data_IF_337565332173
#
_entry.id   IF_337565332173
#
_cell.length_a   1.000
_cell.length_b   1.000
_cell.length_c   1.000
_cell.angle_alpha   90.00
_cell.angle_beta   90.00
_cell.angle_gamma   90.00
#
_symmetry.space_group_name_H-M   'P 1'
#
loop_
_entity.id
_entity.type
_entity.pdbx_description
1 polymer ?
#
# COMPACT_ATOMS: atom_id res chain seq x y z
N UNK A 1 21.35 -42.70 5.83
CA UNK A 1 20.35 -42.36 4.43
C UNK A 1 19.61 -41.11 5.75
N UNK A 2 18.64 -41.85 6.58
CA UNK A 2 17.40 -40.65 7.39
C UNK A 2 18.01 -39.67 7.81
N UNK A 3 19.34 -39.61 8.31
CA UNK A 3 20.10 -38.26 8.56
C UNK A 3 20.36 -37.27 7.43
N UNK A 4 20.91 -38.01 6.40
CA UNK A 4 21.02 -36.94 4.98
C UNK A 4 20.07 -36.53 4.82
N UNK A 5 18.81 -37.45 4.70
CA UNK A 5 17.30 -36.81 3.98
C UNK A 5 16.78 -35.46 4.84
N UNK A 6 17.03 -36.12 6.23
CA UNK A 6 16.79 -34.60 7.40
C UNK A 6 17.22 -33.44 7.24
N UNK A 7 18.99 -33.31 6.59
CA UNK A 7 19.41 -32.25 6.05
C UNK A 7 19.12 -32.13 5.03
N UNK A 8 18.71 -32.36 4.08
CA UNK A 8 18.23 -31.97 2.40
C UNK A 8 16.86 -31.14 2.79
N UNK A 9 15.93 -31.59 3.81
CA UNK A 9 14.53 -30.92 3.90
C UNK A 9 14.93 -30.03 4.44
N UNK A 10 15.86 -29.55 5.70
CA UNK A 10 16.13 -28.60 6.34
C UNK A 10 16.61 -27.32 5.33
N UNK A 11 17.64 -27.62 4.51
CA UNK A 11 18.19 -26.91 3.50
C UNK A 11 17.03 -26.48 2.27
N UNK A 12 16.06 -26.99 2.45
CA UNK A 12 15.12 -27.24 1.34
C UNK A 12 14.04 -25.93 1.99
N UNK A 13 13.75 -25.91 3.40
CA UNK A 13 13.02 -24.74 4.03
C UNK A 13 14.19 -23.46 3.95
N UNK A 14 15.22 -23.56 4.34
CA UNK A 14 15.87 -22.22 4.64
C UNK A 14 15.74 -21.55 3.30
N UNK A 15 15.73 -22.03 2.21
CA UNK A 15 15.64 -22.25 0.51
C UNK A 15 14.51 -21.74 -0.15
N UNK A 16 12.97 -21.57 0.65
CA UNK A 16 12.30 -21.31 0.20
C UNK A 16 11.95 -20.09 0.36
N UNK A 17 12.78 -18.64 -0.46
CA UNK A 17 13.12 -17.47 -0.26
C UNK A 17 12.01 -16.66 -0.04
N UNK A 18 12.22 -15.72 0.61
CA UNK A 18 11.16 -14.34 0.61
C UNK A 18 10.13 -13.81 -0.30
N UNK A 19 9.44 -14.91 -0.35
CA UNK A 19 8.02 -14.24 -1.57
C UNK A 19 7.76 -13.10 -1.75
N UNK A 20 8.58 -12.13 -1.96
CA UNK A 20 8.05 -10.81 -1.37
C UNK A 20 7.10 -10.10 -2.14
N UNK A 21 6.16 -10.23 -1.73
CA UNK A 21 4.75 -10.71 -2.29
C UNK A 21 4.37 -8.77 -2.42
N UNK A 22 4.52 -8.17 -3.53
CA UNK A 22 4.25 -7.17 -4.43
C UNK A 22 2.53 -7.15 -3.88
N UNK A 23 2.26 -5.92 -3.76
CA UNK A 23 0.90 -5.45 -3.51
C UNK A 23 -0.11 -5.78 -4.59
N UNK A 24 -1.03 -6.33 -4.45
CA UNK A 24 -1.34 -6.95 -5.81
C UNK A 24 -2.77 -5.84 -5.88
N UNK A 25 -2.88 -5.28 -7.22
CA UNK A 25 -4.52 -4.55 -7.57
C UNK A 25 -5.20 -5.42 -7.77
N UNK A 26 -6.67 -5.29 -7.58
CA UNK A 26 -7.76 -5.81 -7.97
C UNK A 26 -8.92 -4.96 -8.24
N UNK A 27 -9.72 -5.34 -9.52
CA UNK A 27 -10.83 -4.75 -10.17
C UNK A 27 -10.17 -3.64 -11.63
N UNK A 28 -11.07 -2.74 -12.07
CA UNK A 28 -10.75 -2.35 -12.90
C UNK A 28 -11.41 -0.45 -13.19
N UNK A 29 -11.11 0.31 -13.57
CA UNK A 29 -11.55 1.71 -13.62
C UNK A 29 -12.12 2.14 -12.19
N UNK A 30 -13.57 2.47 -11.88
CA UNK A 30 -13.88 3.02 -10.36
C UNK A 30 -14.06 2.03 -9.59
N UNK A 31 -13.71 0.67 -9.66
CA UNK A 31 -13.54 -0.80 -9.29
C UNK A 31 -12.20 -1.09 -8.47
N UNK A 32 -11.31 -0.24 -9.25
CA UNK A 32 -10.17 -0.72 -8.98
C UNK A 32 -9.32 -0.22 -7.39
N UNK A 33 -8.98 -1.03 -6.56
CA UNK A 33 -8.70 -1.45 -5.32
C UNK A 33 -7.12 -1.92 -4.98
N UNK A 34 -6.37 -2.24 -4.22
CA UNK A 34 -5.36 -2.76 -3.21
C UNK A 34 -5.92 -3.97 -3.06
N UNK A 35 -5.54 -5.28 -3.51
CA UNK A 35 -5.94 -6.45 -2.59
C UNK A 35 -5.30 -6.58 -1.43
N UNK A 36 -6.47 -6.56 -1.04
CA UNK A 36 -6.31 -7.01 1.05
C UNK A 36 -5.60 -7.82 1.31
N UNK A 37 -5.70 -9.65 0.28
CA UNK A 37 -5.42 -10.06 1.12
C UNK A 37 -3.30 -10.58 0.86
N UNK A 38 -3.15 -9.43 -0.16
CA UNK A 38 -1.41 -8.86 0.01
C UNK A 38 -1.09 -7.79 0.45
N UNK A 39 -1.37 -7.22 1.91
CA UNK A 39 -1.62 -6.50 2.38
C UNK A 39 -1.29 -6.91 3.62
N UNK A 40 0.26 -6.33 4.50
CA UNK A 40 0.71 -7.32 5.91
C UNK A 40 -0.45 -6.41 6.91
N UNK A 41 -0.36 -7.73 7.39
CA UNK A 41 -1.69 -7.91 8.65
C UNK A 41 -1.79 -6.50 9.77
N UNK A 42 -0.50 -6.03 10.02
CA UNK A 42 -0.59 -4.63 10.96
C UNK A 42 -0.61 -3.41 10.10
N UNK A 43 -1.02 -3.44 8.44
CA UNK A 43 -1.42 -2.19 8.07
C UNK A 43 -2.72 -2.62 7.08
N UNK A 44 -3.76 -3.41 7.68
CA UNK A 44 -5.34 -3.80 7.31
C UNK A 44 -5.76 -2.78 8.20
N UNK A 45 -6.07 -2.46 9.07
CA UNK A 45 -6.77 -1.22 9.71
C UNK A 45 -6.50 0.17 9.07
N UNK A 46 -5.77 0.62 8.79
CA UNK A 46 -5.05 1.26 8.30
C UNK A 46 -5.65 1.42 6.49
N UNK A 47 -5.64 0.21 5.77
CA UNK A 47 -6.69 0.18 4.82
C UNK A 47 -8.03 0.13 5.13
N UNK A 48 -8.31 -0.57 6.04
CA UNK A 48 -9.83 -0.08 5.92
C UNK A 48 -10.13 0.98 5.94
N UNK A 49 -9.23 2.05 7.30
CA UNK A 49 -9.43 3.55 7.39
C UNK A 49 -9.57 4.02 5.82
N UNK A 50 -8.59 3.64 4.90
CA UNK A 50 -8.27 5.16 4.05
C UNK A 50 -9.60 4.37 2.84
N UNK A 51 -9.98 2.69 2.82
CA UNK A 51 -11.42 2.59 2.22
C UNK A 51 -12.24 2.77 2.04
N UNK A 52 -12.49 4.21 3.99
CA UNK A 52 -13.85 4.41 4.04
C UNK A 52 -13.64 5.96 3.92
N UNK A 53 -12.43 6.83 4.83
CA UNK A 53 -12.45 8.00 4.41
C UNK A 53 -11.51 8.60 3.52
N UNK A 54 -10.89 8.20 2.68
CA UNK A 54 -10.03 8.72 1.11
C UNK A 54 -10.66 8.32 0.10
N UNK A 55 -12.04 7.90 -0.08
CA UNK A 55 -12.71 7.66 -1.06
C UNK A 55 -13.68 8.75 -1.00
N UNK A 56 -14.09 9.58 -0.19
CA UNK A 56 -15.33 10.28 -0.25
C UNK A 56 -14.80 11.59 -1.36
N UNK A 57 -14.07 11.69 -1.53
CA UNK A 57 -13.80 12.85 -2.77
C UNK A 57 -13.69 11.96 -4.22
N UNK A 58 -12.82 10.79 -4.60
CA UNK A 58 -12.88 10.55 -5.74
C UNK A 58 -12.79 9.21 -5.71
N UNK A 59 -13.01 7.78 -6.08
CA UNK A 59 -12.97 6.68 -6.48
C UNK A 59 -11.03 6.29 -5.82
N UNK A 60 -10.72 4.77 -5.02
CA UNK A 60 -9.63 4.03 -4.90
C UNK A 60 -8.06 4.61 -6.26
N UNK A 61 -9.27 4.40 -7.36
CA UNK A 61 -8.47 3.88 -8.12
C UNK A 61 -7.19 5.29 -8.82
N UNK A 62 -7.57 6.50 -8.04
CA UNK A 62 -6.34 7.58 -8.51
C UNK A 62 -5.10 7.45 -7.62
N UNK A 63 -5.94 6.49 -6.45
CA UNK A 63 -4.56 6.51 -5.70
C UNK A 63 -3.27 4.98 -5.97
N UNK A 64 -4.39 4.41 -6.42
CA UNK A 64 -3.52 2.74 -7.46
C UNK A 64 -3.05 3.02 -8.28
N UNK A 65 -3.32 4.14 -9.02
CA UNK A 65 -3.00 4.50 -10.12
C UNK A 65 -1.46 5.17 -10.21
N UNK A 66 -1.80 6.22 -9.36
CA UNK A 66 -0.92 6.89 -8.74
C UNK A 66 0.35 6.36 -7.92
N UNK A 67 0.32 5.45 -7.48
CA UNK A 67 0.96 4.51 -6.14
C UNK A 67 2.28 3.25 -7.67
N UNK A 68 1.10 2.70 -8.67
CA UNK A 68 1.66 1.90 -9.39
C UNK A 68 2.43 2.86 -10.91
N UNK A 69 2.00 4.09 -11.44
CA UNK A 69 2.44 4.52 -12.05
C UNK A 69 3.95 6.11 -11.36
N UNK A 70 3.79 6.09 -10.04
CA UNK A 70 4.77 6.92 -9.58
C UNK A 70 4.43 8.32 -10.18
N UNK A 71 3.46 8.75 -10.31
CA UNK A 71 2.56 9.99 -11.09
C UNK A 71 0.98 9.79 -10.53
N UNK A 72 0.49 11.62 -10.00
CA UNK A 72 -0.53 11.62 -10.06
C UNK A 72 -1.64 11.83 -11.30
N UNK A 73 -2.77 11.22 -10.88
CA UNK A 73 -3.63 10.83 -12.65
C UNK A 73 -4.11 12.41 -13.17
N UNK A 74 -3.80 13.25 -12.53
CA UNK A 74 -4.73 14.41 -12.88
C UNK A 74 -3.75 15.33 -13.00
N UNK A 75 -2.85 15.48 -12.32
CA UNK A 75 -1.75 16.52 -12.45
C UNK A 75 -0.64 16.31 -13.13
N UNK A 76 -0.63 14.62 -13.29
CA UNK A 76 0.85 14.00 -13.62
C UNK A 76 1.88 14.83 -13.19
N UNK A 77 2.37 15.01 -11.86
CA UNK A 77 3.12 15.27 -10.78
C UNK A 77 3.83 13.94 -10.19
N UNK A 78 5.06 14.02 -10.28
CA UNK A 78 5.46 13.04 -9.45
C UNK A 78 4.83 12.38 -7.97
N UNK A 79 4.88 11.11 -7.74
CA UNK A 79 3.86 10.54 -6.57
C UNK A 79 4.86 9.62 -5.68
N UNK A 80 5.74 10.25 -5.28
CA UNK A 80 6.61 9.29 -4.24
C UNK A 80 6.18 9.89 -2.97
N UNK A 81 7.66 9.33 -1.84
CA UNK A 81 7.42 9.54 -0.41
C UNK A 81 7.38 11.01 0.29
N UNK A 82 7.77 12.21 -0.61
CA UNK A 82 8.27 13.67 -0.36
C UNK A 82 6.43 13.75 -0.85
N UNK A 83 5.89 13.90 -2.00
CA UNK A 83 4.65 13.61 -2.38
C UNK A 83 3.59 13.28 -1.28
N UNK A 84 3.66 11.76 -0.92
CA UNK A 84 2.77 11.36 0.14
C UNK A 84 2.56 11.99 1.34
N UNK A 85 3.67 12.64 2.04
CA UNK A 85 3.70 13.14 3.08
C UNK A 85 2.94 14.92 3.07
N UNK A 86 4.03 15.51 2.02
CA UNK A 86 2.75 16.83 1.36
C UNK A 86 1.24 16.70 1.31
N UNK A 87 0.81 15.86 0.74
CA UNK A 87 -0.54 15.35 0.83
C UNK A 87 -0.81 14.90 1.90
N UNK A 88 -0.17 13.98 2.85
CA UNK A 88 -0.91 14.32 4.26
C UNK A 88 -1.06 15.69 5.49
N UNK A 89 -0.55 16.49 5.12
CA UNK A 89 -0.24 17.75 5.16
C UNK A 89 -1.36 18.86 4.90
N UNK A 90 -1.38 18.44 3.12
CA UNK A 90 -2.64 19.34 3.00
C UNK A 90 -4.03 18.62 3.34
N UNK A 91 -3.85 17.08 4.06
CA UNK A 91 -5.19 16.93 4.30
C UNK A 91 -5.15 17.48 5.63
N UNK A 92 -4.45 17.52 6.35
CA UNK A 92 -4.63 18.28 7.73
C UNK A 92 -5.55 19.84 7.55
N UNK A 93 -5.17 20.37 6.61
CA UNK A 93 -5.66 21.51 6.30
C UNK A 93 -7.23 21.65 5.14
N UNK A 94 -7.31 20.27 4.86
CA UNK A 94 -9.09 20.11 4.55
C UNK A 94 -9.98 19.92 5.51
N UNK A 95 -11.00 21.07 5.70
CA UNK A 95 -11.85 21.42 6.59
C UNK A 95 -12.91 19.78 6.63
N UNK A 96 -12.98 19.54 5.05
CA UNK A 96 -13.80 18.10 5.02
C UNK A 96 -12.85 17.04 4.72
N UNK A 97 -12.05 17.06 5.40
CA UNK A 97 -10.83 15.01 5.23
C UNK A 97 -11.60 14.33 6.09
N UNK A 98 -12.84 14.84 6.92
CA UNK A 98 -12.73 13.88 8.19
C UNK A 98 -12.03 12.83 8.52
N UNK A 99 -10.76 13.36 8.95
CA UNK A 99 -9.55 12.81 9.21
C UNK A 99 -8.68 13.70 10.28
N UNK A 100 -8.55 12.52 11.72
CA UNK A 100 -7.52 13.28 12.51
C UNK A 100 -6.08 13.53 12.58
N UNK A 101 -5.43 13.76 13.02
CA UNK A 101 -3.83 13.78 12.72
C UNK A 101 -2.89 12.33 12.67
N UNK A 102 -3.57 11.67 13.56
CA UNK A 102 -3.08 10.19 13.83
C UNK A 102 -3.13 9.73 12.75
N UNK A 103 -4.80 9.70 12.33
CA UNK A 103 -5.46 8.87 10.66
C UNK A 103 -4.27 9.53 9.68
N UNK A 104 -4.30 10.34 9.33
CA UNK A 104 -3.44 11.22 7.97
C UNK A 104 -2.68 10.69 8.50
N UNK A 105 -0.91 10.57 9.57
CA UNK A 105 -0.09 9.70 10.17
C UNK A 105 -0.10 8.63 9.54
N UNK A 106 -0.99 7.47 10.29
CA UNK A 106 -0.88 6.60 9.81
C UNK A 106 -1.34 5.65 8.18
N UNK A 107 -2.21 6.73 7.64
CA UNK A 107 -2.26 6.76 6.04
C UNK A 107 -0.87 6.75 5.53
N UNK A 108 0.04 7.87 5.55
CA UNK A 108 1.21 8.08 5.01
C UNK A 108 1.54 7.56 5.30
N UNK A 109 2.18 6.86 6.24
CA UNK A 109 2.98 5.54 6.71
C UNK A 109 2.86 4.33 6.00
N UNK A 110 0.89 3.69 6.02
CA UNK A 110 0.85 2.79 5.08
C UNK A 110 1.06 3.08 3.38
N UNK A 111 0.84 4.48 2.93
CA UNK A 111 1.49 4.70 1.38
C UNK A 111 2.98 5.06 1.75
N UNK A 112 3.73 4.68 1.90
CA UNK A 112 5.03 4.95 1.94
C UNK A 112 5.06 3.31 1.85
N UNK A 113 4.61 2.52 2.80
CA UNK A 113 4.71 1.24 3.10
C UNK A 113 4.71 0.91 0.90
N UNK A 114 3.28 0.92 0.90
CA UNK A 114 2.94 0.81 -0.28
C UNK A 114 4.17 1.07 -1.83
N UNK A 115 4.33 2.49 -1.38
CA UNK A 115 5.25 2.84 -2.47
C UNK A 115 6.65 1.75 -2.51
N UNK A 116 6.66 0.92 -1.32
CA UNK A 116 7.86 0.54 -1.56
C UNK A 116 8.19 -0.70 -1.91
N UNK A 117 7.06 -1.54 -1.61
CA UNK A 117 6.68 -3.04 -1.87
C UNK A 117 6.21 -2.96 -3.44
N UNK A 118 5.69 -1.56 -4.33
CA UNK A 118 5.40 -1.23 -5.86
C UNK A 118 6.72 -1.28 -6.56
N UNK A 119 8.01 -1.14 -5.92
CA UNK A 119 9.72 -0.82 -6.20
C UNK A 119 10.44 -2.15 -6.16
N UNK A 120 9.95 -3.12 -5.72
CA UNK A 120 10.91 -4.15 -5.43
C UNK A 120 9.94 -5.06 -6.77
#
# INVERSE_FOLDING_TARGET
MKRLSLLVALIIIVTVSLSEARIKTKGRGEKMNFDADSIQESFKPTFNLMSVKCIKCHTMERVVIAVQTGRAPITGQPFNKQAVKAYGIKMLRKPNSDMDKKEIRDIVVFLNYVLDENQK
#
